data_IF_781565885687
#
_entry.id   IF_781565885687
#
_cell.length_a   1.000
_cell.length_b   1.000
_cell.length_c   1.000
_cell.angle_alpha   90.00
_cell.angle_beta   90.00
_cell.angle_gamma   90.00
#
_symmetry.space_group_name_H-M   'P 1'
#
loop_
_entity.id
_entity.type
_entity.pdbx_description
1 polymer ?
#
# COMPACT_ATOMS: atom_id res chain seq x y z
N UNK A 1 5.61 -16.15 1.12
CA UNK A 1 4.91 -15.05 1.72
C UNK A 1 5.41 -13.82 1.46
N UNK A 2 3.79 -13.21 1.67
CA UNK A 2 4.18 -12.09 0.99
C UNK A 2 4.93 -10.68 2.33
N UNK A 3 5.73 -9.85 2.08
CA UNK A 3 6.24 -8.65 2.14
C UNK A 3 5.41 -7.78 2.39
N UNK A 4 4.49 -6.83 3.42
CA UNK A 4 3.51 -5.62 2.99
C UNK A 4 4.06 -4.87 4.13
N UNK A 5 4.67 -3.35 3.21
CA UNK A 5 4.52 -2.38 4.14
C UNK A 5 3.67 -1.50 4.36
N UNK A 6 3.08 -1.09 5.28
CA UNK A 6 2.02 -0.34 5.40
C UNK A 6 2.28 1.14 5.84
N UNK A 7 1.75 2.18 4.81
CA UNK A 7 2.32 3.66 5.21
C UNK A 7 0.56 4.24 6.20
N UNK A 8 1.20 4.40 7.18
CA UNK A 8 -0.33 5.00 7.93
C UNK A 8 -0.01 5.84 8.98
N UNK A 9 -0.61 6.85 9.02
CA UNK A 9 -0.87 7.38 10.45
C UNK A 9 -1.84 6.84 11.21
N UNK A 10 -3.20 6.22 10.89
CA UNK A 10 -3.24 5.93 12.14
C UNK A 10 -4.05 4.16 11.54
N UNK A 11 -3.03 3.23 11.98
CA UNK A 11 -2.94 1.73 11.14
C UNK A 11 -4.52 1.34 12.35
N UNK A 12 -4.54 1.87 13.35
CA UNK A 12 -5.83 1.40 14.10
C UNK A 12 -7.33 1.58 13.07
N UNK A 13 -7.39 1.91 12.15
CA UNK A 13 -8.58 2.08 11.26
C UNK A 13 -8.40 1.18 10.74
N UNK A 14 -7.27 0.14 10.19
CA UNK A 14 -6.89 -0.67 8.95
C UNK A 14 -7.12 -2.23 10.38
N UNK A 15 -7.23 -2.22 11.18
CA UNK A 15 -7.05 -3.45 12.43
C UNK A 15 -7.99 -4.35 11.23
N UNK A 16 -9.07 -4.55 10.88
CA UNK A 16 -9.85 -6.06 10.48
C UNK A 16 -8.82 -5.89 9.09
N UNK A 17 -8.04 -5.24 8.23
CA UNK A 17 -7.16 -5.56 7.24
C UNK A 17 -6.30 -6.40 7.39
N UNK A 18 -5.20 -5.61 8.47
CA UNK A 18 -4.10 -6.06 8.93
C UNK A 18 -4.16 -7.57 9.61
N UNK A 19 -5.13 -7.98 10.40
CA UNK A 19 -5.80 -9.36 10.78
C UNK A 19 -6.23 -10.00 9.57
N UNK A 20 -6.53 -9.85 8.47
CA UNK A 20 -6.57 -10.92 7.35
C UNK A 20 -5.31 -10.93 6.92
N UNK A 21 -4.29 -9.80 6.98
CA UNK A 21 -3.19 -9.96 6.30
C UNK A 21 -2.14 -11.03 7.15
N UNK A 22 -2.46 -11.03 8.34
CA UNK A 22 -1.53 -11.75 9.35
C UNK A 22 -2.27 -13.12 9.21
N UNK A 23 -3.89 -13.69 8.95
CA UNK A 23 -4.63 -14.78 9.19
C UNK A 23 -3.71 -15.28 8.07
N UNK A 24 -3.79 -14.91 6.73
CA UNK A 24 -3.01 -15.25 5.87
C UNK A 24 -1.35 -15.50 5.34
N UNK A 25 -0.71 -14.95 6.46
CA UNK A 25 0.88 -15.66 6.81
C UNK A 25 1.83 -14.73 6.03
N UNK A 26 1.23 -13.19 5.39
CA UNK A 26 2.10 -11.89 5.70
C UNK A 26 2.82 -11.38 6.49
N UNK A 27 4.00 -10.99 6.10
CA UNK A 27 4.88 -9.84 7.20
C UNK A 27 4.49 -8.74 6.80
N UNK A 28 3.71 -7.81 7.78
CA UNK A 28 3.24 -6.89 8.02
C UNK A 28 4.11 -6.44 8.29
N UNK A 29 5.28 -4.66 7.95
CA UNK A 29 5.68 -3.53 8.62
C UNK A 29 4.61 -1.92 8.68
N UNK A 30 4.80 -1.16 9.85
CA UNK A 30 3.87 -0.26 9.63
C UNK A 30 4.68 0.97 9.45
N UNK A 31 4.68 2.06 8.53
CA UNK A 31 5.29 3.58 8.30
C UNK A 31 4.46 4.09 8.99
N UNK A 32 4.95 5.22 10.07
CA UNK A 32 3.73 6.46 10.62
C UNK A 32 4.10 7.15 9.69
N UNK A 33 4.68 7.89 8.84
CA UNK A 33 4.68 8.69 7.91
C UNK A 33 5.65 7.88 6.42
N UNK A 34 5.42 9.04 5.65
CA UNK A 34 6.59 8.87 4.35
C UNK A 34 7.42 8.98 4.14
N UNK A 35 8.01 9.50 5.03
CA UNK A 35 9.73 9.42 5.48
C UNK A 35 10.12 8.17 6.04
N UNK A 36 9.49 7.37 6.84
CA UNK A 36 9.58 5.87 7.65
C UNK A 36 9.15 5.22 6.58
N UNK A 37 8.30 5.38 5.28
CA UNK A 37 7.94 4.31 4.44
C UNK A 37 9.46 4.41 3.96
N UNK A 38 10.06 5.11 3.00
CA UNK A 38 11.24 5.45 2.59
C UNK A 38 12.14 4.97 2.73
N UNK A 39 12.36 4.78 3.72
CA UNK A 39 13.27 4.40 4.90
C UNK A 39 13.23 2.78 4.67
N UNK A 40 12.07 2.59 5.47
CA UNK A 40 11.88 0.72 5.45
C UNK A 40 12.09 0.36 3.64
N UNK A 41 11.19 0.64 2.99
CA UNK A 41 11.53 0.79 1.21
C UNK A 41 13.21 0.37 1.14
N UNK A 42 14.39 1.40 1.70
CA UNK A 42 15.32 1.39 1.47
C UNK A 42 16.49 0.38 2.13
N UNK A 43 16.00 0.07 2.97
CA UNK A 43 16.81 -1.41 3.85
C UNK A 43 15.81 -2.27 3.55
N UNK A 44 15.06 -2.86 3.22
CA UNK A 44 14.19 -3.88 2.93
C UNK A 44 13.12 -3.92 1.76
N UNK A 45 13.44 -4.01 0.90
CA UNK A 45 12.29 -3.08 -0.31
C UNK A 45 10.88 -4.28 0.17
N UNK A 46 9.83 -3.83 0.07
CA UNK A 46 8.96 -4.83 0.24
C UNK A 46 8.13 -5.53 -0.84
N UNK A 47 7.50 -6.39 -0.60
CA UNK A 47 6.69 -6.80 -2.47
C UNK A 47 5.48 -5.93 -2.82
N UNK A 48 4.79 -5.41 -1.47
CA UNK A 48 3.67 -4.57 -1.58
C UNK A 48 3.92 -3.37 -0.36
N UNK A 49 3.55 -1.67 -1.08
CA UNK A 49 3.43 -0.90 -0.47
C UNK A 49 2.22 -0.43 0.20
N UNK A 50 1.15 -0.12 0.94
CA UNK A 50 0.24 0.45 0.91
C UNK A 50 -0.03 1.45 1.51
N UNK A 51 -0.26 2.63 0.61
CA UNK A 51 -0.29 3.79 1.57
C UNK A 51 -1.81 4.31 1.91
N UNK A 52 -1.81 4.50 3.13
CA UNK A 52 -3.79 4.68 3.54
C UNK A 52 -3.32 6.37 3.79
N UNK A 53 -3.56 6.98 2.52
CA UNK A 53 -4.53 8.40 2.07
C UNK A 53 -2.91 9.29 2.52
N UNK A 54 -3.02 10.03 2.37
CA UNK A 54 -2.66 11.58 3.24
C UNK A 54 -1.75 11.20 4.84
N UNK A 55 -0.19 10.98 4.36
CA UNK A 55 0.44 10.81 5.45
C UNK A 55 0.73 12.59 6.11
N UNK A 56 0.99 13.04 7.08
CA UNK A 56 1.28 13.75 7.77
C UNK A 56 2.13 14.93 6.81
N UNK A 57 3.53 14.06 6.50
CA UNK A 57 4.74 14.89 5.65
C UNK A 57 4.55 14.95 4.34
N UNK A 58 3.04 13.93 3.64
CA UNK A 58 3.32 14.20 2.14
C UNK A 58 1.89 13.10 1.53
N UNK A 59 1.34 13.51 0.98
CA UNK A 59 0.18 13.13 -0.16
C UNK A 59 0.19 11.65 -0.76
N UNK A 60 -0.26 10.57 -0.38
CA UNK A 60 -0.04 9.06 -1.58
C UNK A 60 0.55 9.52 -2.27
N UNK A 61 -0.30 9.56 -3.74
CA UNK A 61 0.22 10.03 -5.18
C UNK A 61 1.62 10.32 -4.72
N UNK A 62 2.43 11.02 -4.16
CA UNK A 62 3.36 11.97 -3.83
C UNK A 62 4.29 10.56 -3.62
N UNK A 63 3.92 9.83 -2.52
CA UNK A 63 4.82 8.36 -1.98
C UNK A 63 4.80 7.96 -2.82
N UNK A 64 4.06 7.28 -3.42
CA UNK A 64 3.97 5.96 -4.84
C UNK A 64 4.80 6.92 -5.58
N UNK A 65 5.12 8.07 -6.06
CA UNK A 65 5.87 8.34 -7.11
C UNK A 65 7.45 8.29 -6.22
N UNK A 66 7.81 9.06 -5.37
CA UNK A 66 8.82 8.37 -4.24
C UNK A 66 9.36 6.82 -4.27
N UNK A 67 8.66 6.03 -4.15
CA UNK A 67 8.73 4.70 -3.96
C UNK A 67 8.91 4.04 -5.22
N UNK A 68 8.68 4.36 -6.44
CA UNK A 68 9.10 4.22 -7.82
C UNK A 68 10.52 4.76 -7.78
N UNK A 69 10.81 5.96 -7.78
CA UNK A 69 12.01 6.23 -7.62
C UNK A 69 13.22 5.54 -7.04
N UNK A 70 13.12 5.30 -5.47
CA UNK A 70 13.61 4.57 -4.55
C UNK A 70 13.56 2.60 -5.38
N UNK A 71 12.88 2.65 -5.84
CA UNK A 71 12.69 0.90 -6.16
C UNK A 71 11.86 0.44 -7.06
N UNK A 72 11.46 0.21 -8.69
CA UNK A 72 10.29 0.13 -9.05
C UNK A 72 10.22 -0.50 -8.98
N UNK A 73 10.64 -1.99 -8.51
CA UNK A 73 10.19 -3.60 -8.52
C UNK A 73 8.89 -3.33 -7.39
N UNK A 74 8.84 -2.37 -6.55
CA UNK A 74 8.20 -1.95 -5.20
C UNK A 74 6.38 -2.24 -5.93
N UNK A 75 5.95 -3.20 -5.71
CA UNK A 75 4.32 -2.70 -6.04
C UNK A 75 3.37 -1.66 -5.42
N UNK A 76 2.53 -0.72 -5.60
CA UNK A 76 1.70 -0.23 -4.46
C UNK A 76 0.29 -0.15 -4.54
N UNK A 77 -0.53 -0.01 -3.38
CA UNK A 77 -1.59 0.11 -3.36
C UNK A 77 -2.00 1.51 -2.47
N UNK A 78 -3.38 1.98 -2.71
CA UNK A 78 -3.48 3.05 -2.16
C UNK A 78 -4.62 3.29 -1.86
N UNK A 79 -5.15 3.61 -0.37
CA UNK A 79 -6.47 3.55 -0.31
C UNK A 79 -6.85 5.17 -0.24
N UNK A 80 -7.82 5.14 -1.14
CA UNK A 80 -8.42 6.53 -1.53
C UNK A 80 -10.06 6.66 -1.73
N UNK A 81 -10.61 8.01 -1.34
CA UNK A 81 -12.12 8.06 -1.08
C UNK A 81 -12.14 8.72 -3.02
N UNK A 82 -11.47 8.69 -3.38
CA UNK A 82 -11.24 9.21 -5.20
C UNK A 82 -12.64 7.76 -5.85
N UNK A 83 -13.37 8.50 -7.15
CA UNK A 83 -13.93 7.55 -7.74
C UNK A 83 -12.51 6.63 -9.03
N UNK A 84 -13.17 5.75 -9.27
CA UNK A 84 -12.22 4.81 -10.04
C UNK A 84 -10.90 6.15 -10.95
N UNK A 85 -11.97 6.36 -11.65
CA UNK A 85 -11.91 7.41 -13.20
C UNK A 85 -10.77 8.32 -12.29
N UNK A 86 -11.33 9.09 -11.39
CA UNK A 86 -10.28 9.86 -10.48
C UNK A 86 -9.02 9.73 -10.13
N UNK A 87 -9.07 8.45 -9.41
CA UNK A 87 -7.74 7.88 -8.81
C UNK A 87 -6.89 7.47 -10.36
N UNK A 88 -7.68 6.90 -11.01
CA UNK A 88 -6.64 6.42 -12.09
C UNK A 88 -6.01 7.08 -13.30
N UNK A 89 -6.64 8.89 -13.30
CA UNK A 89 -6.17 9.93 -13.86
C UNK A 89 -4.96 10.59 -12.89
N UNK A 90 -5.26 10.35 -11.42
CA UNK A 90 -4.13 10.81 -10.79
C UNK A 90 -2.81 10.15 -10.31
N UNK A 91 -3.34 8.64 -10.84
CA UNK A 91 -2.39 7.83 -10.54
C UNK A 91 -1.64 7.31 -11.94
N UNK A 92 -1.71 7.73 -12.96
CA UNK A 92 -1.77 7.25 -14.50
C UNK A 92 0.27 7.38 -14.06
N UNK A 93 0.82 6.08 -14.88
CA UNK A 93 2.23 6.38 -14.86
C UNK A 93 2.61 5.97 -13.15
N UNK A 94 2.28 6.02 -12.83
CA UNK A 94 2.64 5.27 -11.41
C UNK A 94 3.14 3.65 -10.53
N UNK A 95 2.52 2.89 -11.28
CA UNK A 95 2.48 1.57 -11.41
C UNK A 95 1.70 1.28 -10.43
N UNK A 96 0.77 2.00 -9.80
CA UNK A 96 -0.70 1.41 -8.85
C UNK A 96 -0.72 0.05 -9.28
N UNK A 97 -1.00 -1.10 -8.48
CA UNK A 97 -1.47 -2.28 -8.20
C UNK A 97 -3.31 -2.02 -8.31
N UNK A 98 -3.80 -1.24 -7.45
CA UNK A 98 -5.28 -1.17 -6.82
C UNK A 98 -5.22 0.38 -5.72
N UNK A 99 -6.69 0.63 -5.86
CA UNK A 99 -7.53 1.68 -5.26
C UNK A 99 -7.60 0.59 -4.27
N UNK A 100 -7.96 1.03 -2.80
CA UNK A 100 -8.71 0.47 -1.62
C UNK A 100 -9.60 1.68 -1.55
N UNK A 101 -10.74 1.01 -0.88
CA UNK A 101 -11.80 1.83 -0.12
C UNK A 101 -11.23 2.15 1.08
N UNK A 102 -11.74 3.97 1.86
CA UNK A 102 -11.59 3.95 3.07
C UNK A 102 -12.14 3.18 4.01
N UNK A 103 -11.13 2.71 4.77
CA UNK A 103 -11.36 1.62 5.99
C UNK A 103 -11.36 0.26 5.19
N UNK A 104 -10.60 -0.14 4.89
CA UNK A 104 -10.78 -1.64 4.15
C UNK A 104 -10.74 -2.65 4.83
N UNK A 105 -11.41 -4.02 4.56
CA UNK A 105 -11.80 -5.00 5.41
C UNK A 105 -11.33 -5.87 5.01
N UNK A 106 -11.43 -7.15 5.10
CA UNK A 106 -10.81 -8.45 4.96
C UNK A 106 -11.24 -9.19 4.04
N UNK A 107 -11.98 -8.96 3.17
CA UNK A 107 -12.47 -8.64 1.40
C UNK A 107 -11.49 -8.36 0.56
N UNK A 108 -11.03 -7.19 1.02
CA UNK A 108 -10.24 -6.59 0.24
C UNK A 108 -8.68 -6.72 0.30
N UNK A 109 -8.35 -7.33 1.74
CA UNK A 109 -7.42 -7.92 2.08
C UNK A 109 -7.08 -9.07 0.90
N UNK A 110 -8.26 -10.04 1.13
CA UNK A 110 -8.02 -11.26 0.51
C UNK A 110 -7.35 -10.88 -1.05
N UNK A 111 -8.78 -10.01 -1.58
CA UNK A 111 -8.67 -9.02 -3.29
C UNK A 111 -7.16 -9.23 -3.48
N UNK A 112 -6.54 -8.22 -2.82
CA UNK A 112 -5.28 -7.33 -3.12
C UNK A 112 -4.12 -8.79 -2.83
N UNK A 113 -3.94 -9.50 -2.17
CA UNK A 113 -3.22 -10.67 -1.93
C UNK A 113 -3.29 -12.16 -2.98
N UNK A 114 -5.05 -11.97 -3.76
CA UNK A 114 -5.12 -12.46 -4.84
C UNK A 114 -4.49 -11.84 -5.98
N UNK A 115 -4.30 -10.32 -6.16
CA UNK A 115 -3.84 -9.72 -7.50
C UNK A 115 -2.04 -9.81 -6.83
N UNK A 116 -1.90 -10.05 -6.07
CA UNK A 116 -0.22 -9.64 -5.63
C UNK A 116 0.28 -10.98 -6.02
N UNK A 117 -0.31 -12.33 -5.73
CA UNK A 117 0.12 -13.73 -6.18
C UNK A 117 -0.22 -14.15 -7.75
N UNK A 118 -1.02 -13.61 -8.34
CA UNK A 118 -1.33 -13.18 -10.45
C UNK A 118 -0.02 -12.44 -10.73
N UNK A 119 0.65 -11.87 -9.91
CA UNK A 119 1.60 -10.94 -10.50
C UNK A 119 2.57 -11.42 -10.50
N UNK A 120 3.25 -12.35 -9.63
CA UNK A 120 4.40 -13.34 -9.37
C UNK A 120 4.44 -14.83 -9.90
N UNK A 121 3.86 -15.02 -10.71
CA UNK A 121 3.37 -16.47 -11.20
C UNK A 121 4.09 -16.48 -12.28
#
# INVERSE_FOLDING_TARGET
>A
MAHILIASHQPEALAPFLAALAEAGCRVDLAPSAKAAQEAVRHEPPTLCLVDGDLPDMTALALVSRLIEINACVTSAVVSPLTDEAFHEAGEGLGILMRLSPGPGPNEARTLLATLTTLGG
#
